data_IF_191872105823
#
_entry.id   IF_191872105823
#
_cell.length_a   1.000
_cell.length_b   1.000
_cell.length_c   1.000
_cell.angle_alpha   90.00
_cell.angle_beta   90.00
_cell.angle_gamma   90.00
#
_symmetry.space_group_name_H-M   'P 1'
#
loop_
_entity.id
_entity.type
_entity.pdbx_description
1 polymer ?
2 non-polymer ?
3 non-polymer ?
4 non-polymer ?
5 water ?
#
# COMPACT_ATOMS: atom_id res chain seq x y z
N UNK A 1 -5.39 26.32 -18.36
CA UNK A 1 -4.08 26.42 -17.64
C UNK A 1 -3.49 24.99 -17.53
N UNK A 2 -3.89 24.24 -16.52
CA UNK A 2 -3.71 22.79 -16.58
C UNK A 2 -5.03 21.99 -16.49
N UNK A 3 -5.27 21.21 -17.54
CA UNK A 3 -6.43 20.34 -17.62
C UNK A 3 -6.05 18.86 -17.43
N UNK A 4 -4.75 18.56 -17.55
CA UNK A 4 -4.25 17.19 -17.36
C UNK A 4 -2.81 17.23 -16.86
N UNK A 5 -2.48 16.26 -16.01
CA UNK A 5 -1.09 16.02 -15.57
C UNK A 5 -0.71 14.61 -16.02
N UNK A 6 0.42 14.49 -16.72
CA UNK A 6 0.93 13.19 -17.18
C UNK A 6 2.16 12.79 -16.36
N UNK A 7 2.08 11.65 -15.69
CA UNK A 7 3.17 11.20 -14.83
C UNK A 7 3.96 10.08 -15.47
N UNK A 8 5.28 10.26 -15.51
CA UNK A 8 6.17 9.12 -15.61
C UNK A 8 5.98 8.20 -14.38
N UNK A 9 6.46 6.96 -14.46
CA UNK A 9 6.33 6.04 -13.32
C UNK A 9 7.67 5.85 -12.60
N UNK A 10 8.63 5.18 -13.25
CA UNK A 10 9.85 4.80 -12.53
C UNK A 10 10.74 5.99 -12.25
N UNK A 11 11.02 6.23 -10.98
CA UNK A 11 11.82 7.38 -10.60
C UNK A 11 11.01 8.64 -10.38
N UNK A 12 9.73 8.62 -10.75
CA UNK A 12 8.87 9.81 -10.69
C UNK A 12 7.78 9.62 -9.63
N UNK A 13 6.90 8.63 -9.81
CA UNK A 13 5.94 8.32 -8.75
C UNK A 13 6.67 7.80 -7.53
N UNK A 14 7.73 7.01 -7.74
CA UNK A 14 8.42 6.31 -6.63
C UNK A 14 9.82 5.95 -7.09
N UNK A 15 10.74 5.82 -6.14
CA UNK A 15 12.09 5.37 -6.45
C UNK A 15 12.08 3.84 -6.51
N UNK A 16 11.99 3.32 -7.74
CA UNK A 16 11.75 1.92 -8.01
C UNK A 16 12.90 1.14 -8.63
N UNK A 17 13.93 1.84 -9.13
CA UNK A 17 14.91 1.13 -9.98
C UNK A 17 15.76 0.11 -9.25
N UNK A 18 16.05 0.33 -7.98
CA UNK A 18 16.74 -0.72 -7.24
C UNK A 18 15.89 -1.98 -7.12
N UNK A 19 14.57 -1.83 -7.00
CA UNK A 19 13.71 -3.02 -7.02
C UNK A 19 13.65 -3.69 -8.39
N UNK A 20 13.63 -2.89 -9.45
CA UNK A 20 13.79 -3.44 -10.79
C UNK A 20 15.09 -4.23 -10.92
N UNK A 21 16.19 -3.64 -10.45
CA UNK A 21 17.48 -4.29 -10.59
C UNK A 21 17.47 -5.60 -9.84
N UNK A 22 16.89 -5.62 -8.65
CA UNK A 22 16.75 -6.86 -7.88
C UNK A 22 15.93 -7.89 -8.65
N UNK A 23 14.81 -7.46 -9.21
CA UNK A 23 13.98 -8.39 -9.95
C UNK A 23 14.70 -8.98 -11.20
N UNK A 24 15.51 -8.18 -11.89
CA UNK A 24 16.34 -8.67 -13.01
C UNK A 24 17.32 -9.71 -12.48
N UNK A 25 18.10 -9.34 -11.47
CA UNK A 25 19.17 -10.22 -11.00
C UNK A 25 18.62 -11.51 -10.43
N UNK A 26 17.54 -11.43 -9.67
CA UNK A 26 16.96 -12.67 -9.17
C UNK A 26 16.39 -13.57 -10.26
N UNK A 27 15.79 -12.97 -11.29
CA UNK A 27 15.34 -13.74 -12.45
C UNK A 27 16.48 -14.44 -13.15
N UNK A 28 17.61 -13.74 -13.35
CA UNK A 28 18.76 -14.33 -14.01
C UNK A 28 19.25 -15.52 -13.18
N UNK A 29 19.30 -15.36 -11.87
CA UNK A 29 19.79 -16.45 -11.00
C UNK A 29 18.88 -17.66 -11.12
N UNK A 30 17.57 -17.41 -11.12
CA UNK A 30 16.57 -18.48 -11.19
C UNK A 30 16.62 -19.24 -12.52
N UNK A 31 17.05 -18.58 -13.59
CA UNK A 31 17.25 -19.21 -14.89
C UNK A 31 18.58 -20.00 -14.97
N UNK A 32 19.42 -19.84 -13.95
CA UNK A 32 20.72 -20.52 -13.87
C UNK A 32 21.82 -19.91 -14.72
N UNK A 33 21.63 -18.65 -15.14
CA UNK A 33 22.66 -17.94 -15.86
C UNK A 33 23.48 -17.13 -14.86
N UNK A 34 24.68 -16.76 -15.27
CA UNK A 34 25.62 -16.04 -14.41
C UNK A 34 25.50 -14.51 -14.48
N UNK A 35 24.51 -14.00 -15.21
CA UNK A 35 24.36 -12.57 -15.36
C UNK A 35 24.02 -11.90 -14.05
N UNK A 36 24.65 -10.76 -13.83
CA UNK A 36 24.36 -9.96 -12.64
C UNK A 36 24.75 -8.52 -12.91
N UNK A 37 23.79 -7.64 -12.65
CA UNK A 37 23.93 -6.22 -12.93
C UNK A 37 24.13 -5.46 -11.64
N UNK A 38 25.34 -4.96 -11.39
CA UNK A 38 25.55 -4.11 -10.22
C UNK A 38 25.08 -2.68 -10.53
N UNK A 39 25.17 -1.77 -9.56
CA UNK A 39 24.66 -0.41 -9.78
C UNK A 39 25.39 0.33 -10.88
N UNK A 40 26.71 0.15 -10.98
CA UNK A 40 27.48 0.81 -12.02
C UNK A 40 27.01 0.39 -13.41
N UNK A 41 26.82 -0.92 -13.60
CA UNK A 41 26.37 -1.42 -14.90
C UNK A 41 24.93 -0.98 -15.15
N UNK A 42 24.10 -1.11 -14.14
CA UNK A 42 22.69 -0.74 -14.30
C UNK A 42 22.51 0.74 -14.68
N UNK A 43 23.31 1.63 -14.09
CA UNK A 43 23.22 3.05 -14.44
C UNK A 43 23.40 3.24 -15.94
N UNK A 44 24.30 2.48 -16.54
CA UNK A 44 24.54 2.62 -17.98
C UNK A 44 23.38 2.03 -18.75
N UNK A 45 22.96 0.81 -18.39
CA UNK A 45 21.86 0.14 -19.08
C UNK A 45 20.55 0.90 -19.01
N UNK A 46 20.37 1.70 -17.95
CA UNK A 46 19.14 2.48 -17.79
C UNK A 46 18.93 3.54 -18.87
N UNK A 47 19.97 3.87 -19.63
CA UNK A 47 19.78 4.80 -20.77
C UNK A 47 19.01 4.16 -21.93
N UNK A 48 18.84 2.84 -21.91
CA UNK A 48 17.95 2.15 -22.84
C UNK A 48 16.68 1.83 -22.10
N UNK A 49 15.54 2.42 -22.52
CA UNK A 49 14.30 2.16 -21.80
C UNK A 49 13.61 0.87 -22.30
N UNK A 50 12.84 0.26 -21.40
CA UNK A 50 12.18 -1.03 -21.65
C UNK A 50 13.09 -2.18 -21.26
N UNK A 51 12.56 -3.08 -20.46
CA UNK A 51 13.39 -4.18 -19.97
C UNK A 51 13.81 -5.16 -21.04
N UNK A 52 12.96 -5.42 -22.02
CA UNK A 52 13.35 -6.31 -23.13
C UNK A 52 14.49 -5.71 -23.94
N UNK A 53 14.36 -4.42 -24.23
CA UNK A 53 15.37 -3.66 -24.94
C UNK A 53 16.69 -3.61 -24.16
N UNK A 54 16.59 -3.50 -22.83
CA UNK A 54 17.78 -3.43 -21.99
C UNK A 54 18.50 -4.77 -21.98
N UNK A 55 17.73 -5.85 -21.84
CA UNK A 55 18.29 -7.23 -21.90
C UNK A 55 18.97 -7.44 -23.26
N UNK A 56 18.31 -7.04 -24.35
CA UNK A 56 18.89 -7.15 -25.70
C UNK A 56 20.23 -6.41 -25.81
N UNK A 57 20.30 -5.20 -25.29
CA UNK A 57 21.54 -4.44 -25.31
C UNK A 57 22.65 -5.16 -24.54
N UNK A 58 22.31 -5.60 -23.33
CA UNK A 58 23.26 -6.34 -22.48
C UNK A 58 23.79 -7.58 -23.22
N UNK A 59 22.90 -8.30 -23.89
CA UNK A 59 23.30 -9.53 -24.57
C UNK A 59 24.17 -9.32 -25.81
N UNK A 60 24.15 -8.11 -26.36
CA UNK A 60 25.02 -7.78 -27.51
C UNK A 60 26.49 -7.72 -27.12
N UNK A 61 26.77 -7.53 -25.82
CA UNK A 61 28.14 -7.28 -25.37
C UNK A 61 28.68 -8.29 -24.37
N UNK A 62 27.78 -8.94 -23.63
CA UNK A 62 28.19 -9.69 -22.45
C UNK A 62 28.86 -11.00 -22.84
N UNK A 63 29.81 -11.41 -22.00
CA UNK A 63 30.62 -12.61 -22.29
C UNK A 63 30.35 -13.77 -21.34
N UNK A 64 29.21 -13.74 -20.65
CA UNK A 64 28.76 -14.85 -19.82
C UNK A 64 27.89 -15.83 -20.58
N UNK A 65 26.99 -16.51 -19.86
CA UNK A 65 26.15 -17.55 -20.44
C UNK A 65 25.30 -17.02 -21.60
N UNK A 66 25.06 -17.87 -22.61
CA UNK A 66 24.14 -17.43 -23.67
C UNK A 66 22.71 -17.37 -23.12
N UNK A 67 21.85 -16.57 -23.76
CA UNK A 67 20.46 -16.52 -23.31
C UNK A 67 19.83 -17.92 -23.46
N UNK A 68 19.17 -18.45 -22.40
CA UNK A 68 18.53 -19.79 -22.51
C UNK A 68 17.12 -19.75 -23.09
N UNK A 69 16.56 -18.56 -23.22
CA UNK A 69 15.18 -18.38 -23.65
C UNK A 69 15.10 -17.11 -24.46
N UNK A 70 13.99 -16.94 -25.20
CA UNK A 70 13.70 -15.65 -25.84
C UNK A 70 13.67 -14.56 -24.77
N UNK A 71 14.10 -13.37 -25.15
CA UNK A 71 14.12 -12.23 -24.23
C UNK A 71 12.74 -11.95 -23.64
N UNK A 72 11.69 -12.01 -24.46
CA UNK A 72 10.34 -11.78 -23.98
C UNK A 72 9.99 -12.69 -22.80
N UNK A 73 10.47 -13.93 -22.83
CA UNK A 73 10.18 -14.88 -21.80
C UNK A 73 10.96 -14.56 -20.49
N UNK A 74 12.23 -14.21 -20.64
CA UNK A 74 13.06 -13.74 -19.52
C UNK A 74 12.38 -12.52 -18.86
N UNK A 75 11.95 -11.58 -19.70
CA UNK A 75 11.37 -10.36 -19.20
C UNK A 75 10.01 -10.56 -18.54
N UNK A 76 9.22 -11.49 -19.10
CA UNK A 76 7.96 -11.84 -18.46
C UNK A 76 8.19 -12.38 -17.05
N UNK A 77 9.19 -13.24 -16.87
CA UNK A 77 9.51 -13.74 -15.53
C UNK A 77 9.97 -12.63 -14.58
N UNK A 78 10.77 -11.69 -15.12
CA UNK A 78 11.24 -10.55 -14.35
C UNK A 78 10.06 -9.67 -13.92
N UNK A 79 9.11 -9.47 -14.82
CA UNK A 79 7.90 -8.73 -14.47
C UNK A 79 7.11 -9.40 -13.34
N UNK A 80 6.90 -10.71 -13.44
CA UNK A 80 6.20 -11.44 -12.37
C UNK A 80 6.96 -11.28 -11.04
N UNK A 81 8.28 -11.36 -11.08
CA UNK A 81 9.07 -11.16 -9.87
C UNK A 81 8.92 -9.73 -9.30
N UNK A 82 8.95 -8.73 -10.18
CA UNK A 82 8.80 -7.35 -9.74
C UNK A 82 7.43 -7.12 -9.07
N UNK A 83 6.36 -7.62 -9.68
CA UNK A 83 5.01 -7.52 -9.11
C UNK A 83 5.01 -8.15 -7.71
N UNK A 84 5.66 -9.32 -7.59
CA UNK A 84 5.77 -10.00 -6.30
C UNK A 84 6.56 -9.22 -5.28
N UNK A 85 7.68 -8.63 -5.71
CA UNK A 85 8.51 -7.82 -4.81
C UNK A 85 7.81 -6.53 -4.39
N UNK A 86 7.02 -5.95 -5.30
CA UNK A 86 6.29 -4.73 -4.98
C UNK A 86 5.24 -4.98 -3.88
N UNK A 87 4.59 -6.13 -3.94
CA UNK A 87 3.58 -6.55 -2.96
C UNK A 87 4.10 -6.59 -1.52
N UNK A 88 5.37 -6.96 -1.36
CA UNK A 88 5.99 -6.98 -0.04
C UNK A 88 5.77 -5.67 0.75
N UNK A 89 5.80 -4.54 0.05
CA UNK A 89 5.34 -3.27 0.62
C UNK A 89 6.37 -2.31 1.19
N UNK A 90 7.60 -2.39 0.69
CA UNK A 90 8.65 -1.45 1.12
C UNK A 90 8.68 -0.08 0.39
N UNK A 91 8.12 -0.01 -0.82
CA UNK A 91 8.19 1.20 -1.65
C UNK A 91 7.19 2.30 -1.24
N UNK A 92 7.70 3.53 -1.13
CA UNK A 92 6.92 4.75 -0.84
C UNK A 92 6.83 5.64 -2.07
N UNK A 93 5.77 6.45 -2.16
CA UNK A 93 5.69 7.49 -3.18
C UNK A 93 6.72 8.59 -2.89
N UNK A 94 7.27 9.20 -3.94
CA UNK A 94 8.22 10.30 -3.78
C UNK A 94 7.51 11.51 -3.13
N UNK A 95 8.25 12.33 -2.37
CA UNK A 95 7.65 13.48 -1.70
C UNK A 95 6.86 14.37 -2.67
N UNK A 96 5.67 14.79 -2.25
CA UNK A 96 4.82 15.66 -3.05
C UNK A 96 3.85 14.96 -3.99
N UNK A 97 4.16 13.73 -4.38
CA UNK A 97 3.34 13.01 -5.36
C UNK A 97 1.92 12.71 -4.88
N UNK A 98 1.79 12.15 -3.67
CA UNK A 98 0.47 11.77 -3.17
C UNK A 98 -0.43 12.98 -3.03
N UNK A 99 0.11 14.03 -2.42
CA UNK A 99 -0.66 15.25 -2.23
C UNK A 99 -1.05 15.89 -3.56
N UNK A 100 -0.13 15.94 -4.53
CA UNK A 100 -0.40 16.55 -5.83
C UNK A 100 -1.58 15.84 -6.51
N UNK A 101 -1.55 14.50 -6.47
CA UNK A 101 -2.57 13.68 -7.07
C UNK A 101 -3.94 13.88 -6.40
N UNK A 102 -3.96 13.87 -5.07
CA UNK A 102 -5.19 14.11 -4.33
C UNK A 102 -5.73 15.51 -4.62
N UNK A 103 -4.84 16.48 -4.71
CA UNK A 103 -5.24 17.86 -5.01
C UNK A 103 -5.82 18.01 -6.41
N UNK A 104 -5.17 17.35 -7.37
CA UNK A 104 -5.63 17.37 -8.75
C UNK A 104 -7.02 16.75 -8.84
N UNK A 105 -7.26 15.67 -8.10
CA UNK A 105 -8.55 15.00 -8.12
C UNK A 105 -9.68 15.90 -7.57
N UNK A 106 -9.39 16.63 -6.49
CA UNK A 106 -10.37 17.57 -5.93
C UNK A 106 -10.68 18.68 -6.93
N UNK A 107 -9.68 19.07 -7.71
CA UNK A 107 -9.82 20.11 -8.72
C UNK A 107 -10.42 19.63 -10.05
N UNK A 108 -10.68 18.32 -10.19
CA UNK A 108 -11.24 17.75 -11.43
C UNK A 108 -10.27 17.69 -12.61
N UNK A 109 -8.97 17.67 -12.31
CA UNK A 109 -7.92 17.57 -13.32
C UNK A 109 -7.67 16.11 -13.66
N UNK A 110 -7.68 15.82 -14.96
CA UNK A 110 -7.47 14.48 -15.46
C UNK A 110 -6.00 14.08 -15.31
N UNK A 111 -5.77 12.80 -15.02
CA UNK A 111 -4.41 12.29 -14.76
C UNK A 111 -4.11 11.12 -15.65
N UNK A 112 -2.88 11.09 -16.16
CA UNK A 112 -2.39 9.97 -16.95
C UNK A 112 -1.04 9.48 -16.42
N UNK A 113 -0.78 8.22 -16.72
CA UNK A 113 0.57 7.67 -16.66
C UNK A 113 1.07 7.55 -18.12
N UNK A 114 2.35 7.91 -18.31
CA UNK A 114 3.02 7.66 -19.60
C UNK A 114 4.39 7.10 -19.27
N UNK A 115 4.56 5.81 -19.51
CA UNK A 115 5.72 5.07 -18.98
C UNK A 115 6.19 4.04 -19.96
N UNK A 116 7.48 3.74 -19.88
CA UNK A 116 8.10 2.65 -20.65
C UNK A 116 7.92 1.30 -19.99
N UNK A 117 7.49 1.31 -18.72
CA UNK A 117 7.43 0.07 -17.91
C UNK A 117 6.24 -0.81 -18.27
N UNK A 118 6.36 -2.08 -17.93
CA UNK A 118 5.28 -3.06 -18.15
C UNK A 118 4.02 -2.69 -17.39
N UNK A 119 2.86 -2.87 -18.04
CA UNK A 119 1.59 -2.53 -17.38
C UNK A 119 1.36 -3.15 -16.00
N UNK A 120 1.71 -4.44 -15.81
CA UNK A 120 1.46 -4.99 -14.46
C UNK A 120 2.23 -4.26 -13.36
N UNK A 121 3.35 -3.63 -13.73
CA UNK A 121 4.12 -2.89 -12.75
C UNK A 121 3.39 -1.65 -12.26
N UNK A 122 2.64 -1.03 -13.15
CA UNK A 122 1.88 0.15 -12.82
C UNK A 122 0.80 -0.26 -11.83
N UNK A 123 0.12 -1.35 -12.15
CA UNK A 123 -0.93 -1.90 -11.25
C UNK A 123 -0.33 -2.22 -9.89
N UNK A 124 0.80 -2.93 -9.89
CA UNK A 124 1.43 -3.32 -8.63
C UNK A 124 1.83 -2.11 -7.81
N UNK A 125 2.41 -1.10 -8.46
CA UNK A 125 2.78 0.10 -7.73
C UNK A 125 1.59 0.84 -7.16
N UNK A 126 0.49 0.92 -7.91
CA UNK A 126 -0.67 1.65 -7.41
C UNK A 126 -1.32 0.91 -6.21
N UNK A 127 -1.43 -0.41 -6.26
CA UNK A 127 -1.90 -1.21 -5.12
C UNK A 127 -1.01 -0.94 -3.90
N UNK A 128 0.30 -1.03 -4.10
CA UNK A 128 1.25 -0.89 -2.98
C UNK A 128 1.34 0.52 -2.41
N UNK A 129 1.25 1.54 -3.26
CA UNK A 129 1.57 2.90 -2.87
C UNK A 129 0.37 3.77 -2.67
N UNK A 130 -0.71 3.50 -3.39
CA UNK A 130 -1.95 4.27 -3.24
C UNK A 130 -3.02 3.45 -2.53
N UNK A 131 -2.88 2.13 -2.57
CA UNK A 131 -3.93 1.22 -2.08
C UNK A 131 -5.13 1.05 -3.01
N UNK A 132 -4.96 1.41 -4.28
CA UNK A 132 -6.05 1.32 -5.26
C UNK A 132 -5.56 0.72 -6.58
N UNK A 133 -6.46 0.11 -7.35
CA UNK A 133 -6.12 -0.29 -8.73
C UNK A 133 -5.71 0.96 -9.52
N UNK A 134 -4.84 0.78 -10.51
CA UNK A 134 -4.35 1.94 -11.26
C UNK A 134 -5.44 2.80 -11.90
N UNK A 135 -6.49 2.18 -12.42
CA UNK A 135 -7.54 2.94 -13.09
C UNK A 135 -8.40 3.80 -12.16
N UNK A 136 -8.24 3.60 -10.85
CA UNK A 136 -8.90 4.48 -9.89
C UNK A 136 -8.07 5.72 -9.58
N UNK A 137 -6.80 5.71 -9.94
CA UNK A 137 -5.92 6.84 -9.72
C UNK A 137 -5.76 7.64 -11.04
N UNK A 138 -5.53 6.89 -12.13
CA UNK A 138 -5.25 7.47 -13.43
C UNK A 138 -6.36 7.22 -14.41
N UNK A 139 -6.82 8.32 -15.02
CA UNK A 139 -7.85 8.25 -16.03
C UNK A 139 -7.41 7.57 -17.31
N UNK A 140 -6.10 7.67 -17.60
CA UNK A 140 -5.49 7.13 -18.80
C UNK A 140 -4.16 6.50 -18.38
N UNK A 141 -3.93 5.28 -18.83
CA UNK A 141 -2.66 4.56 -18.57
C UNK A 141 -2.02 4.17 -19.90
N UNK A 142 -0.88 4.80 -20.20
CA UNK A 142 -0.12 4.50 -21.40
C UNK A 142 1.20 3.90 -20.97
N UNK A 143 1.37 2.61 -21.26
CA UNK A 143 2.50 1.87 -20.72
C UNK A 143 3.11 0.87 -21.69
N UNK A 144 4.36 0.51 -21.42
CA UNK A 144 4.89 -0.73 -21.94
C UNK A 144 4.91 -0.78 -23.45
N UNK A 145 4.37 -1.87 -23.99
CA UNK A 145 4.44 -2.11 -25.43
C UNK A 145 3.19 -1.59 -26.14
N UNK A 146 2.50 -0.63 -25.52
CA UNK A 146 1.38 0.04 -26.17
C UNK A 146 1.83 0.90 -27.34
N UNK A 147 3.14 1.19 -27.43
CA UNK A 147 3.71 1.88 -28.61
C UNK A 147 4.91 1.08 -29.11
N UNK A 148 5.28 1.31 -30.37
CA UNK A 148 6.40 0.57 -30.98
C UNK A 148 7.79 1.11 -30.63
N UNK A 149 7.89 2.40 -30.34
CA UNK A 149 9.15 3.01 -29.98
C UNK A 149 9.03 3.68 -28.61
N UNK A 150 9.93 3.29 -27.72
CA UNK A 150 9.86 3.81 -26.33
C UNK A 150 10.61 5.12 -26.17
N UNK A 151 10.43 5.77 -25.01
CA UNK A 151 11.15 7.02 -24.72
C UNK A 151 12.63 6.79 -25.04
N UNK A 152 13.28 7.76 -25.71
CA UNK A 152 12.91 9.15 -25.92
C UNK A 152 11.89 9.43 -27.01
N UNK A 153 11.41 8.41 -27.72
CA UNK A 153 10.31 8.63 -28.66
C UNK A 153 9.13 9.23 -27.92
N UNK A 154 8.42 10.19 -28.53
CA UNK A 154 7.29 10.83 -27.89
C UNK A 154 6.01 9.99 -27.98
N UNK A 155 6.07 8.82 -28.60
CA UNK A 155 4.84 8.08 -28.91
C UNK A 155 3.97 7.76 -27.72
N UNK A 156 4.59 7.43 -26.59
CA UNK A 156 3.80 7.07 -25.41
C UNK A 156 3.02 8.28 -24.85
N UNK A 157 3.64 9.47 -24.91
CA UNK A 157 2.95 10.71 -24.54
C UNK A 157 1.84 11.07 -25.52
N UNK A 158 2.12 10.88 -26.80
CA UNK A 158 1.09 11.14 -27.82
C UNK A 158 -0.13 10.22 -27.65
N UNK A 159 0.12 8.97 -27.28
CA UNK A 159 -0.98 8.03 -26.96
C UNK A 159 -1.79 8.55 -25.78
N UNK A 160 -1.10 8.90 -24.70
CA UNK A 160 -1.80 9.38 -23.51
C UNK A 160 -2.65 10.63 -23.83
N UNK A 161 -2.06 11.59 -24.55
CA UNK A 161 -2.77 12.83 -24.91
C UNK A 161 -3.98 12.56 -25.80
N UNK A 162 -3.84 11.63 -26.74
CA UNK A 162 -4.99 11.28 -27.59
C UNK A 162 -6.14 10.73 -26.76
N UNK A 163 -5.83 9.89 -25.78
CA UNK A 163 -6.85 9.30 -24.93
C UNK A 163 -7.41 10.32 -23.94
N UNK A 164 -6.59 11.26 -23.47
CA UNK A 164 -7.09 12.33 -22.60
C UNK A 164 -7.98 13.36 -23.31
N UNK A 165 -7.77 13.50 -24.62
CA UNK A 165 -8.34 14.59 -25.42
C UNK A 165 -8.09 15.96 -24.77
N UNK A 166 -6.82 16.19 -24.45
CA UNK A 166 -6.36 17.45 -23.91
C UNK A 166 -5.20 17.86 -24.82
N UNK A 167 -5.22 19.11 -25.35
CA UNK A 167 -4.09 19.60 -26.13
C UNK A 167 -2.86 19.70 -25.21
N UNK A 168 -1.66 19.47 -25.78
CA UNK A 168 -0.45 19.49 -24.94
C UNK A 168 -0.26 20.81 -24.20
N UNK A 169 -0.70 21.93 -24.79
CA UNK A 169 -0.50 23.24 -24.16
C UNK A 169 -1.36 23.43 -22.89
N UNK A 170 -2.32 22.53 -22.66
CA UNK A 170 -3.11 22.55 -21.43
C UNK A 170 -2.77 21.39 -20.51
N UNK A 171 -1.58 20.83 -20.72
CA UNK A 171 -1.14 19.70 -19.92
C UNK A 171 0.33 19.89 -19.50
N UNK A 172 0.82 19.01 -18.64
CA UNK A 172 2.22 19.09 -18.19
C UNK A 172 2.64 17.68 -17.85
N UNK A 173 3.92 17.40 -18.05
CA UNK A 173 4.50 16.09 -17.69
C UNK A 173 5.46 16.24 -16.52
N UNK A 174 5.48 15.23 -15.65
CA UNK A 174 6.49 15.09 -14.58
C UNK A 174 7.38 13.89 -14.94
N UNK A 175 8.68 14.13 -14.91
CA UNK A 175 9.69 13.14 -15.34
C UNK A 175 10.88 13.15 -14.41
N UNK A 176 11.68 12.10 -14.50
CA UNK A 176 12.91 11.98 -13.72
C UNK A 176 14.17 11.81 -14.53
N UNK A 177 14.01 11.51 -15.82
CA UNK A 177 15.14 11.12 -16.65
C UNK A 177 15.24 11.93 -17.95
N UNK A 178 16.43 11.92 -18.54
CA UNK A 178 16.60 12.66 -19.80
C UNK A 178 15.79 12.07 -20.94
N UNK A 179 15.79 10.75 -21.09
CA UNK A 179 14.93 10.17 -22.13
C UNK A 179 13.46 10.50 -21.90
N UNK A 180 13.06 10.60 -20.64
CA UNK A 180 11.68 11.01 -20.32
C UNK A 180 11.38 12.45 -20.71
N UNK A 181 12.31 13.35 -20.38
CA UNK A 181 12.18 14.75 -20.77
C UNK A 181 12.12 14.89 -22.30
N UNK A 182 13.00 14.15 -23.00
CA UNK A 182 13.01 14.20 -24.47
C UNK A 182 11.66 13.76 -25.02
N UNK A 183 11.11 12.67 -24.47
CA UNK A 183 9.81 12.17 -24.92
C UNK A 183 8.69 13.18 -24.68
N UNK A 184 8.66 13.79 -23.49
CA UNK A 184 7.58 14.72 -23.14
C UNK A 184 7.67 15.95 -24.06
N UNK A 185 8.89 16.44 -24.25
CA UNK A 185 9.10 17.61 -25.13
C UNK A 185 8.75 17.29 -26.57
N UNK A 186 9.01 16.06 -26.99
CA UNK A 186 8.68 15.63 -28.35
C UNK A 186 7.20 15.59 -28.62
N UNK A 187 6.41 15.45 -27.56
CA UNK A 187 4.95 15.52 -27.64
C UNK A 187 4.43 16.93 -27.39
N UNK A 188 5.33 17.90 -27.34
CA UNK A 188 4.92 19.31 -27.14
C UNK A 188 4.49 19.72 -25.74
N UNK A 189 4.92 18.96 -24.74
CA UNK A 189 4.51 19.19 -23.37
C UNK A 189 5.54 19.99 -22.58
N UNK A 190 5.06 20.88 -21.74
CA UNK A 190 5.87 21.43 -20.63
C UNK A 190 6.28 20.24 -19.77
N UNK A 191 7.50 20.27 -19.23
CA UNK A 191 8.00 19.14 -18.46
C UNK A 191 8.77 19.61 -17.24
N UNK A 192 8.37 19.08 -16.09
CA UNK A 192 9.00 19.33 -14.80
C UNK A 192 9.82 18.09 -14.48
N UNK A 193 11.13 18.26 -14.30
CA UNK A 193 12.04 17.15 -14.02
C UNK A 193 12.51 17.19 -12.59
N UNK A 194 12.38 16.07 -11.86
CA UNK A 194 13.13 15.90 -10.61
C UNK A 194 13.87 14.58 -10.65
N UNK A 195 15.21 14.63 -10.73
CA UNK A 195 15.92 13.36 -10.92
C UNK A 195 16.05 12.56 -9.63
N UNK A 196 16.65 11.39 -9.78
CA UNK A 196 17.03 10.56 -8.63
C UNK A 196 18.42 9.99 -8.75
N UNK A 197 18.69 8.97 -7.91
CA UNK A 197 20.00 8.36 -7.82
C UNK A 197 20.62 8.09 -9.19
N UNK A 198 19.84 7.47 -10.08
CA UNK A 198 20.40 6.98 -11.30
C UNK A 198 20.46 8.01 -12.43
N UNK A 199 19.79 9.16 -12.24
CA UNK A 199 19.67 10.13 -13.33
C UNK A 199 20.20 11.52 -13.02
N UNK A 200 20.65 11.73 -11.77
CA UNK A 200 21.11 13.06 -11.33
C UNK A 200 22.32 13.56 -12.13
N UNK A 201 23.10 12.63 -12.66
CA UNK A 201 24.25 12.94 -13.52
C UNK A 201 23.90 13.46 -14.91
N UNK A 202 22.62 13.37 -15.30
CA UNK A 202 22.23 13.74 -16.66
C UNK A 202 22.09 15.26 -16.84
N UNK A 203 22.07 15.70 -18.10
CA UNK A 203 21.86 17.11 -18.47
C UNK A 203 20.41 17.33 -18.82
N UNK A 204 19.75 18.30 -18.16
CA UNK A 204 18.32 18.48 -18.38
C UNK A 204 17.97 19.76 -19.16
N UNK A 205 18.72 19.98 -20.23
CA UNK A 205 18.52 21.16 -21.08
C UNK A 205 17.11 21.14 -21.64
N UNK A 206 16.41 22.25 -21.50
CA UNK A 206 15.05 22.35 -22.01
C UNK A 206 13.95 22.05 -20.99
N UNK A 207 14.30 21.48 -19.83
CA UNK A 207 13.27 21.26 -18.80
C UNK A 207 12.64 22.59 -18.40
N UNK A 208 11.33 22.60 -18.22
CA UNK A 208 10.64 23.83 -17.81
C UNK A 208 10.97 24.19 -16.37
N UNK A 209 11.15 23.18 -15.52
CA UNK A 209 11.67 23.36 -14.17
C UNK A 209 12.49 22.13 -13.87
N UNK A 210 13.60 22.31 -13.19
CA UNK A 210 14.43 21.21 -12.69
C UNK A 210 14.47 21.36 -11.17
N UNK A 211 13.95 20.35 -10.46
CA UNK A 211 13.69 20.41 -9.02
C UNK A 211 14.39 19.28 -8.29
N UNK A 212 14.80 19.53 -7.06
CA UNK A 212 15.33 18.47 -6.21
C UNK A 212 14.24 17.56 -5.67
N UNK A 213 13.01 18.07 -5.59
CA UNK A 213 11.89 17.31 -5.07
C UNK A 213 10.60 17.82 -5.65
N UNK A 214 9.67 16.93 -5.97
CA UNK A 214 8.36 17.38 -6.46
C UNK A 214 7.55 18.13 -5.40
N UNK A 215 7.94 17.98 -4.12
CA UNK A 215 7.32 18.79 -3.06
C UNK A 215 7.61 20.29 -3.25
N UNK A 216 8.64 20.62 -4.03
CA UNK A 216 9.02 22.01 -4.30
C UNK A 216 8.05 22.74 -5.25
N UNK A 217 7.14 21.98 -5.84
CA UNK A 217 6.04 22.59 -6.61
C UNK A 217 5.01 23.35 -5.75
N UNK A 218 4.86 22.94 -4.49
CA UNK A 218 3.75 23.43 -3.67
C UNK A 218 2.40 23.01 -4.21
N UNK A 219 2.33 21.79 -4.75
CA UNK A 219 1.09 21.29 -5.34
C UNK A 219 0.72 21.87 -6.71
N UNK A 220 -0.57 21.86 -7.00
CA UNK A 220 -1.09 22.28 -8.31
C UNK A 220 -0.60 23.65 -8.72
N UNK A 221 -0.54 24.57 -7.75
CA UNK A 221 -0.07 25.93 -8.03
C UNK A 221 1.22 25.94 -8.85
N UNK A 222 2.18 25.07 -8.50
CA UNK A 222 3.49 25.07 -9.15
C UNK A 222 3.53 24.54 -10.58
N UNK A 223 2.42 23.97 -11.02
CA UNK A 223 2.39 23.30 -12.31
C UNK A 223 2.17 24.22 -13.49
N UNK A 224 1.45 25.30 -13.25
CA UNK A 224 0.99 26.13 -14.37
C UNK A 224 2.04 27.14 -14.79
N UNK A 225 3.10 26.61 -15.39
CA UNK A 225 4.22 27.40 -15.87
C UNK A 225 3.86 28.09 -17.18
N UNK A 226 4.74 28.98 -17.63
CA UNK A 226 4.62 29.59 -18.95
C UNK A 226 4.92 28.56 -20.03
N UNK B 1 -20.33 17.60 13.69
CA UNK B 1 -20.22 16.24 14.32
C UNK B 1 -20.02 15.20 13.22
N UNK B 2 -19.23 14.17 13.50
CA UNK B 2 -19.12 13.05 12.54
C UNK B 2 -20.43 12.29 12.45
N UNK B 3 -20.65 11.61 11.33
CA UNK B 3 -21.85 10.79 11.14
C UNK B 3 -21.61 9.31 11.40
N UNK B 4 -20.34 8.90 11.33
CA UNK B 4 -20.00 7.51 11.63
C UNK B 4 -18.63 7.41 12.23
N UNK B 5 -18.45 6.42 13.11
CA UNK B 5 -17.13 6.08 13.62
C UNK B 5 -16.81 4.64 13.25
N UNK B 6 -15.61 4.45 12.68
CA UNK B 6 -15.14 3.13 12.28
C UNK B 6 -13.99 2.70 13.18
N UNK B 7 -14.19 1.59 13.88
CA UNK B 7 -13.22 1.09 14.86
C UNK B 7 -12.42 -0.08 14.35
N UNK B 8 -11.10 0.05 14.42
CA UNK B 8 -10.24 -1.13 14.37
C UNK B 8 -10.56 -2.03 15.58
N UNK B 9 -10.11 -3.29 15.54
CA UNK B 9 -10.33 -4.17 16.71
C UNK B 9 -9.05 -4.41 17.53
N UNK B 10 -8.09 -5.15 16.98
CA UNK B 10 -6.93 -5.54 17.79
C UNK B 10 -6.04 -4.35 18.09
N UNK B 11 -5.82 -4.10 19.38
CA UNK B 11 -5.02 -2.96 19.81
C UNK B 11 -5.79 -1.66 19.93
N UNK B 12 -7.05 -1.67 19.50
CA UNK B 12 -7.89 -0.47 19.48
C UNK B 12 -9.05 -0.62 20.49
N UNK B 13 -9.93 -1.59 20.26
CA UNK B 13 -10.99 -1.86 21.25
C UNK B 13 -10.38 -2.40 22.54
N UNK B 14 -9.35 -3.23 22.40
CA UNK B 14 -8.70 -3.90 23.54
C UNK B 14 -7.29 -4.27 23.16
N UNK B 15 -6.43 -4.43 24.16
CA UNK B 15 -5.06 -4.88 23.93
C UNK B 15 -5.09 -6.42 23.89
N UNK B 16 -5.06 -6.97 22.68
CA UNK B 16 -5.33 -8.37 22.43
C UNK B 16 -4.13 -9.16 21.87
N UNK B 17 -3.11 -8.46 21.35
CA UNK B 17 -2.06 -9.18 20.61
C UNK B 17 -1.24 -10.18 21.40
N UNK B 18 -1.04 -9.94 22.70
CA UNK B 18 -0.32 -10.94 23.50
C UNK B 18 -1.18 -12.22 23.59
N UNK B 19 -2.50 -12.05 23.64
CA UNK B 19 -3.41 -13.20 23.68
C UNK B 19 -3.42 -13.91 22.33
N UNK B 20 -3.40 -13.16 21.22
CA UNK B 20 -3.24 -13.80 19.91
C UNK B 20 -1.93 -14.59 19.84
N UNK B 21 -0.83 -14.01 20.33
CA UNK B 21 0.48 -14.69 20.30
C UNK B 21 0.41 -16.00 21.09
N UNK B 22 -0.17 -15.92 22.28
CA UNK B 22 -0.43 -17.13 23.10
C UNK B 22 -1.24 -18.17 22.34
N UNK B 23 -2.33 -17.75 21.67
CA UNK B 23 -3.14 -18.69 20.90
C UNK B 23 -2.34 -19.32 19.76
N UNK B 24 -1.54 -18.52 19.04
CA UNK B 24 -0.69 -19.10 18.00
C UNK B 24 0.26 -20.15 18.62
N UNK B 25 0.98 -19.77 19.66
CA UNK B 25 2.02 -20.66 20.19
C UNK B 25 1.42 -21.92 20.81
N UNK B 26 0.28 -21.79 21.46
CA UNK B 26 -0.39 -22.99 22.03
C UNK B 26 -0.91 -23.93 20.93
N UNK B 27 -1.37 -23.36 19.82
CA UNK B 27 -1.77 -24.17 18.68
C UNK B 27 -0.58 -24.94 18.11
N UNK B 28 0.54 -24.26 17.94
CA UNK B 28 1.73 -24.89 17.39
C UNK B 28 2.16 -26.08 18.29
N UNK B 29 2.13 -25.88 19.62
CA UNK B 29 2.50 -26.94 20.56
C UNK B 29 1.56 -28.11 20.40
N UNK B 30 0.26 -27.81 20.25
CA UNK B 30 -0.75 -28.85 20.17
C UNK B 30 -0.60 -29.67 18.90
N UNK B 31 -0.12 -29.03 17.84
CA UNK B 31 0.11 -29.71 16.56
C UNK B 31 1.43 -30.49 16.55
N UNK B 32 2.23 -30.34 17.61
CA UNK B 32 3.51 -31.04 17.74
C UNK B 32 4.61 -30.51 16.85
N UNK B 33 4.50 -29.25 16.43
CA UNK B 33 5.57 -28.63 15.69
C UNK B 33 6.48 -27.82 16.62
N UNK B 34 7.69 -27.51 16.16
CA UNK B 34 8.68 -26.81 16.96
C UNK B 34 8.57 -25.26 16.87
N UNK B 35 7.59 -24.77 16.12
CA UNK B 35 7.44 -23.31 15.93
C UNK B 35 7.07 -22.61 17.23
N UNK B 36 7.69 -21.47 17.43
CA UNK B 36 7.36 -20.63 18.57
C UNK B 36 7.68 -19.20 18.22
N UNK B 37 6.72 -18.30 18.45
CA UNK B 37 6.89 -16.89 18.16
C UNK B 37 7.08 -16.09 19.45
N UNK B 38 8.32 -15.63 19.67
CA UNK B 38 8.60 -14.75 20.81
C UNK B 38 8.12 -13.32 20.51
N UNK B 39 8.15 -12.44 21.49
CA UNK B 39 7.64 -11.07 21.28
C UNK B 39 8.37 -10.35 20.15
N UNK B 40 9.69 -10.52 20.07
CA UNK B 40 10.48 -9.86 19.03
C UNK B 40 10.06 -10.30 17.63
N UNK B 41 9.91 -11.61 17.44
CA UNK B 41 9.52 -12.14 16.15
C UNK B 41 8.07 -11.75 15.86
N UNK B 42 7.22 -11.85 16.87
CA UNK B 42 5.81 -11.52 16.66
C UNK B 42 5.64 -10.04 16.28
N UNK B 43 6.45 -9.16 16.85
CA UNK B 43 6.35 -7.74 16.50
C UNK B 43 6.64 -7.55 15.01
N UNK B 44 7.61 -8.27 14.50
CA UNK B 44 7.92 -8.24 13.05
C UNK B 44 6.80 -8.84 12.22
N UNK B 45 6.32 -10.00 12.64
CA UNK B 45 5.28 -10.70 11.89
C UNK B 45 3.96 -9.94 11.86
N UNK B 46 3.73 -9.10 12.86
CA UNK B 46 2.52 -8.28 12.95
C UNK B 46 2.41 -7.26 11.82
N UNK B 47 3.50 -6.97 11.10
CA UNK B 47 3.38 -6.05 9.95
C UNK B 47 2.67 -6.67 8.75
N UNK B 48 2.47 -7.99 8.78
CA UNK B 48 1.60 -8.67 7.85
C UNK B 48 0.30 -8.96 8.58
N UNK B 49 -0.80 -8.35 8.11
CA UNK B 49 -2.08 -8.53 8.80
C UNK B 49 -2.79 -9.78 8.29
N UNK B 50 -3.61 -10.37 9.16
CA UNK B 50 -4.24 -11.64 8.86
C UNK B 50 -3.39 -12.81 9.33
N UNK B 51 -4.01 -13.64 10.15
CA UNK B 51 -3.29 -14.77 10.74
C UNK B 51 -2.84 -15.80 9.71
N UNK B 52 -3.68 -16.07 8.71
CA UNK B 52 -3.27 -17.00 7.64
C UNK B 52 -2.10 -16.45 6.84
N UNK B 53 -2.16 -15.15 6.54
CA UNK B 53 -1.11 -14.45 5.82
C UNK B 53 0.17 -14.43 6.65
N UNK B 54 0.04 -14.26 7.96
CA UNK B 54 1.18 -14.22 8.88
C UNK B 54 1.86 -15.58 8.96
N UNK B 55 1.06 -16.64 9.06
CA UNK B 55 1.60 -18.01 9.07
C UNK B 55 2.33 -18.27 7.74
N UNK B 56 1.74 -17.86 6.61
CA UNK B 56 2.37 -18.07 5.30
C UNK B 56 3.73 -17.38 5.18
N UNK B 57 3.82 -16.15 5.68
CA UNK B 57 5.06 -15.40 5.67
C UNK B 57 6.13 -16.13 6.51
N UNK B 58 5.72 -16.56 7.69
CA UNK B 58 6.63 -17.29 8.57
C UNK B 58 7.17 -18.53 7.88
N UNK B 59 6.29 -19.25 7.19
CA UNK B 59 6.66 -20.53 6.60
C UNK B 59 7.57 -20.36 5.39
N UNK B 60 7.57 -19.16 4.80
CA UNK B 60 8.42 -18.91 3.62
C UNK B 60 9.91 -18.93 3.97
N UNK B 61 10.25 -18.65 5.23
CA UNK B 61 11.66 -18.55 5.63
C UNK B 61 12.12 -19.45 6.79
N UNK B 62 11.19 -19.93 7.61
CA UNK B 62 11.53 -20.65 8.84
C UNK B 62 12.20 -21.99 8.52
N UNK B 63 13.11 -22.43 9.39
CA UNK B 63 13.89 -23.64 9.11
C UNK B 63 13.52 -24.81 10.02
N UNK B 64 12.39 -24.69 10.72
CA UNK B 64 11.87 -25.75 11.57
C UNK B 64 10.97 -26.71 10.80
N UNK B 65 10.04 -27.33 11.52
CA UNK B 65 9.22 -28.41 10.94
C UNK B 65 8.40 -27.89 9.77
N UNK B 66 8.16 -28.71 8.75
CA UNK B 66 7.20 -28.31 7.71
C UNK B 66 5.77 -28.27 8.25
N UNK B 67 4.90 -27.45 7.66
CA UNK B 67 3.50 -27.41 8.10
C UNK B 67 2.83 -28.80 8.01
N UNK B 68 2.18 -29.26 9.10
CA UNK B 68 1.53 -30.58 9.08
C UNK B 68 0.11 -30.55 8.50
N UNK B 69 -0.52 -29.38 8.54
CA UNK B 69 -1.88 -29.18 8.03
C UNK B 69 -1.87 -27.97 7.09
N UNK B 70 -2.90 -27.85 6.22
CA UNK B 70 -3.04 -26.60 5.46
C UNK B 70 -3.13 -25.42 6.43
N UNK B 71 -2.62 -24.26 5.97
CA UNK B 71 -2.59 -23.04 6.80
C UNK B 71 -3.99 -22.71 7.33
N UNK B 72 -5.00 -22.85 6.50
CA UNK B 72 -6.36 -22.58 6.94
C UNK B 72 -6.80 -23.42 8.13
N UNK B 73 -6.40 -24.71 8.17
CA UNK B 73 -6.75 -25.55 9.30
C UNK B 73 -5.96 -25.19 10.57
N UNK B 74 -4.69 -24.84 10.41
CA UNK B 74 -3.86 -24.34 11.51
C UNK B 74 -4.53 -23.11 12.10
N UNK B 75 -4.96 -22.21 11.23
CA UNK B 75 -5.55 -20.98 11.69
C UNK B 75 -6.92 -21.16 12.35
N UNK B 76 -7.71 -22.09 11.84
CA UNK B 76 -8.97 -22.42 12.45
C UNK B 76 -8.75 -22.91 13.89
N UNK B 77 -7.74 -23.75 14.10
CA UNK B 77 -7.42 -24.22 15.43
C UNK B 77 -6.99 -23.06 16.33
N UNK B 78 -6.20 -22.15 15.77
CA UNK B 78 -5.76 -20.99 16.53
C UNK B 78 -6.95 -20.10 16.91
N UNK B 79 -7.91 -19.98 16.00
CA UNK B 79 -9.09 -19.17 16.26
C UNK B 79 -9.95 -19.77 17.37
N UNK B 80 -10.17 -21.08 17.31
CA UNK B 80 -10.88 -21.79 18.39
C UNK B 80 -10.19 -21.53 19.73
N UNK B 81 -8.86 -21.59 19.75
CA UNK B 81 -8.08 -21.32 20.96
C UNK B 81 -8.20 -19.88 21.44
N UNK B 82 -8.19 -18.92 20.53
CA UNK B 82 -8.31 -17.51 20.93
C UNK B 82 -9.69 -17.18 21.50
N UNK B 83 -10.71 -17.72 20.86
CA UNK B 83 -12.07 -17.55 21.31
C UNK B 83 -12.22 -18.11 22.74
N UNK B 84 -11.63 -19.29 22.99
CA UNK B 84 -11.66 -19.88 24.34
C UNK B 84 -10.89 -19.02 25.32
N UNK B 85 -9.68 -18.60 24.94
CA UNK B 85 -8.86 -17.71 25.76
C UNK B 85 -9.65 -16.47 26.15
N UNK B 86 -10.41 -15.94 25.20
CA UNK B 86 -11.20 -14.72 25.41
C UNK B 86 -12.31 -14.94 26.44
N UNK B 87 -12.97 -16.10 26.35
CA UNK B 87 -14.05 -16.50 27.26
C UNK B 87 -13.54 -16.74 28.68
N UNK B 88 -12.29 -17.18 28.79
CA UNK B 88 -11.73 -17.65 30.07
C UNK B 88 -10.99 -16.56 30.82
N UNK B 89 -10.60 -15.50 30.12
CA UNK B 89 -9.76 -14.48 30.72
C UNK B 89 -10.56 -13.33 31.29
N UNK B 90 -9.85 -12.27 31.65
CA UNK B 90 -10.52 -11.06 32.14
C UNK B 90 -10.10 -9.84 31.29
N UNK B 91 -10.15 -10.00 29.96
CA UNK B 91 -9.80 -8.94 29.00
C UNK B 91 -10.68 -7.71 29.25
N UNK B 92 -10.05 -6.53 29.21
CA UNK B 92 -10.75 -5.27 29.39
C UNK B 92 -10.66 -4.43 28.13
N UNK B 93 -11.67 -3.59 27.90
CA UNK B 93 -11.58 -2.60 26.83
C UNK B 93 -10.49 -1.58 27.15
N UNK B 94 -9.89 -1.01 26.12
CA UNK B 94 -8.95 0.08 26.31
C UNK B 94 -9.65 1.29 26.94
N UNK B 95 -8.91 2.07 27.78
CA UNK B 95 -9.53 3.25 28.36
C UNK B 95 -10.16 4.15 27.32
N UNK B 96 -11.35 4.66 27.64
CA UNK B 96 -12.07 5.61 26.75
C UNK B 96 -13.00 4.97 25.75
N UNK B 97 -12.80 3.68 25.45
CA UNK B 97 -13.56 3.05 24.36
C UNK B 97 -15.04 2.87 24.73
N UNK B 98 -15.30 2.34 25.92
CA UNK B 98 -16.69 2.14 26.35
C UNK B 98 -17.45 3.47 26.41
N UNK B 99 -16.79 4.48 26.96
CA UNK B 99 -17.40 5.81 27.09
C UNK B 99 -17.71 6.40 25.73
N UNK B 100 -16.77 6.28 24.79
CA UNK B 100 -17.00 6.83 23.45
C UNK B 100 -18.18 6.16 22.77
N UNK B 101 -18.23 4.84 22.84
CA UNK B 101 -19.31 4.08 22.23
C UNK B 101 -20.68 4.47 22.83
N UNK B 102 -20.73 4.59 24.15
CA UNK B 102 -21.98 5.00 24.81
C UNK B 102 -22.43 6.39 24.35
N UNK B 103 -21.49 7.33 24.28
CA UNK B 103 -21.77 8.68 23.82
C UNK B 103 -22.23 8.70 22.37
N UNK B 104 -21.56 7.95 21.49
CA UNK B 104 -22.01 7.80 20.10
C UNK B 104 -23.44 7.24 20.00
N UNK B 105 -23.74 6.26 20.85
CA UNK B 105 -25.07 5.65 20.83
C UNK B 105 -26.14 6.66 21.23
N UNK B 106 -25.85 7.46 22.26
CA UNK B 106 -26.77 8.52 22.69
C UNK B 106 -27.00 9.59 21.61
N UNK B 107 -25.99 9.82 20.79
CA UNK B 107 -26.06 10.83 19.72
C UNK B 107 -26.62 10.27 18.42
N UNK B 108 -26.85 8.95 18.38
CA UNK B 108 -27.35 8.28 17.17
C UNK B 108 -26.35 8.22 16.03
N UNK B 109 -25.07 8.21 16.39
CA UNK B 109 -23.98 8.10 15.42
C UNK B 109 -23.79 6.62 15.06
N UNK B 110 -23.72 6.32 13.77
CA UNK B 110 -23.54 4.94 13.29
C UNK B 110 -22.10 4.45 13.55
N UNK B 111 -21.99 3.16 13.87
CA UNK B 111 -20.70 2.59 14.25
C UNK B 111 -20.39 1.39 13.39
N UNK B 112 -19.11 1.23 13.06
CA UNK B 112 -18.66 0.06 12.33
C UNK B 112 -17.39 -0.46 12.92
N UNK B 113 -17.17 -1.76 12.73
CA UNK B 113 -15.85 -2.37 12.90
C UNK B 113 -15.24 -2.55 11.50
N UNK B 114 -13.94 -2.27 11.39
CA UNK B 114 -13.19 -2.50 10.17
C UNK B 114 -11.85 -3.09 10.61
N UNK B 115 -11.73 -4.41 10.45
CA UNK B 115 -10.62 -5.18 11.04
C UNK B 115 -10.09 -6.25 10.11
N UNK B 116 -8.82 -6.60 10.27
CA UNK B 116 -8.22 -7.71 9.55
C UNK B 116 -8.48 -9.04 10.23
N UNK B 117 -8.99 -9.00 11.47
CA UNK B 117 -9.14 -10.20 12.31
C UNK B 117 -10.32 -11.07 11.92
N UNK B 118 -10.26 -12.34 12.30
CA UNK B 118 -11.39 -13.26 12.03
C UNK B 118 -12.67 -12.84 12.77
N UNK B 119 -13.81 -12.96 12.09
CA UNK B 119 -15.10 -12.62 12.68
C UNK B 119 -15.35 -13.25 14.07
N UNK B 120 -15.05 -14.56 14.26
CA UNK B 120 -15.30 -15.08 15.60
C UNK B 120 -14.55 -14.35 16.72
N UNK B 121 -13.39 -13.76 16.40
CA UNK B 121 -12.66 -12.98 17.39
C UNK B 121 -13.42 -11.72 17.81
N UNK B 122 -14.03 -11.06 16.82
CA UNK B 122 -14.85 -9.87 17.09
C UNK B 122 -16.06 -10.21 17.98
N UNK B 123 -16.72 -11.34 17.66
CA UNK B 123 -17.85 -11.79 18.46
C UNK B 123 -17.42 -12.13 19.87
N UNK B 124 -16.28 -12.81 20.02
CA UNK B 124 -15.78 -13.24 21.33
C UNK B 124 -15.44 -12.02 22.18
N UNK B 125 -14.76 -11.05 21.57
CA UNK B 125 -14.39 -9.82 22.26
C UNK B 125 -15.63 -9.07 22.72
N UNK B 126 -16.62 -8.93 21.84
CA UNK B 126 -17.84 -8.21 22.18
C UNK B 126 -18.63 -8.89 23.32
N UNK B 127 -18.73 -10.22 23.24
CA UNK B 127 -19.41 -11.03 24.26
C UNK B 127 -18.71 -10.82 25.61
N UNK B 128 -17.39 -10.93 25.61
CA UNK B 128 -16.63 -10.79 26.84
C UNK B 128 -16.63 -9.36 27.42
N UNK B 129 -16.50 -8.32 26.58
CA UNK B 129 -16.23 -6.95 27.05
C UNK B 129 -17.39 -5.99 27.05
N UNK B 130 -18.35 -6.22 26.17
CA UNK B 130 -19.56 -5.42 26.15
C UNK B 130 -20.73 -6.23 26.69
N UNK B 131 -20.58 -7.56 26.68
CA UNK B 131 -21.68 -8.48 26.99
C UNK B 131 -22.61 -8.83 25.84
N UNK B 132 -22.64 -7.98 24.80
CA UNK B 132 -23.48 -8.15 23.59
C UNK B 132 -22.81 -8.94 22.47
N UNK B 133 -23.62 -9.53 21.57
CA UNK B 133 -23.04 -9.89 20.27
C UNK B 133 -22.63 -8.61 19.52
N UNK B 134 -21.66 -8.75 18.64
CA UNK B 134 -21.13 -7.60 17.89
C UNK B 134 -22.19 -6.76 17.15
N UNK B 135 -23.18 -7.43 16.58
CA UNK B 135 -24.20 -6.75 15.78
C UNK B 135 -25.10 -5.80 16.58
N UNK B 136 -25.14 -5.92 17.91
CA UNK B 136 -25.88 -4.97 18.75
C UNK B 136 -25.10 -3.70 19.05
N UNK B 137 -23.79 -3.78 18.89
CA UNK B 137 -22.93 -2.65 19.14
C UNK B 137 -22.67 -1.91 17.83
N UNK B 138 -22.28 -2.66 16.81
CA UNK B 138 -21.83 -2.09 15.52
C UNK B 138 -22.88 -2.32 14.45
N UNK B 139 -23.25 -1.23 13.79
CA UNK B 139 -24.23 -1.27 12.69
C UNK B 139 -23.70 -2.03 11.48
N UNK B 140 -22.38 -1.98 11.28
CA UNK B 140 -21.69 -2.61 10.17
C UNK B 140 -20.46 -3.32 10.74
N UNK B 141 -20.22 -4.55 10.32
CA UNK B 141 -19.03 -5.30 10.72
C UNK B 141 -18.30 -5.77 9.47
N UNK B 142 -17.10 -5.21 9.25
CA UNK B 142 -16.26 -5.57 8.13
C UNK B 142 -15.01 -6.20 8.71
N UNK B 143 -14.86 -7.51 8.48
CA UNK B 143 -13.82 -8.31 9.15
C UNK B 143 -13.19 -9.34 8.26
N UNK B 144 -11.98 -9.75 8.64
CA UNK B 144 -11.42 -10.99 8.13
C UNK B 144 -11.30 -11.08 6.62
N UNK B 145 -11.84 -12.16 6.06
CA UNK B 145 -11.70 -12.41 4.65
C UNK B 145 -12.85 -11.84 3.84
N UNK B 146 -13.51 -10.81 4.38
CA UNK B 146 -14.56 -10.13 3.62
C UNK B 146 -14.00 -9.31 2.46
N UNK B 147 -12.69 -9.05 2.48
CA UNK B 147 -12.00 -8.42 1.33
C UNK B 147 -10.83 -9.29 0.93
N UNK B 148 -10.39 -9.15 -0.32
CA UNK B 148 -9.26 -9.91 -0.82
C UNK B 148 -7.89 -9.39 -0.35
N UNK B 149 -7.77 -8.10 -0.08
CA UNK B 149 -6.49 -7.47 0.31
C UNK B 149 -6.71 -6.80 1.65
N UNK B 150 -5.94 -7.21 2.65
CA UNK B 150 -6.07 -6.70 4.02
C UNK B 150 -5.26 -5.41 4.22
N UNK B 151 -5.52 -4.72 5.33
CA UNK B 151 -4.73 -3.53 5.68
C UNK B 151 -3.23 -3.85 5.45
N UNK B 152 -2.46 -2.92 4.83
CA UNK B 152 -2.76 -1.51 4.62
C UNK B 152 -3.62 -1.19 3.41
N UNK B 153 -4.06 -2.19 2.65
CA UNK B 153 -5.07 -1.89 1.61
C UNK B 153 -6.32 -1.29 2.29
N UNK B 154 -6.93 -0.28 1.69
CA UNK B 154 -8.12 0.34 2.27
C UNK B 154 -9.40 -0.42 2.03
N UNK B 155 -9.31 -1.57 1.36
CA UNK B 155 -10.53 -2.27 0.96
C UNK B 155 -11.53 -2.52 2.09
N UNK B 156 -11.04 -2.88 3.28
CA UNK B 156 -11.96 -3.17 4.38
C UNK B 156 -12.71 -1.90 4.84
N UNK B 157 -12.05 -0.75 4.81
CA UNK B 157 -12.69 0.51 5.14
C UNK B 157 -13.67 0.92 4.04
N UNK B 158 -13.31 0.68 2.78
CA UNK B 158 -14.25 0.99 1.69
C UNK B 158 -15.52 0.13 1.77
N UNK B 159 -15.37 -1.14 2.14
CA UNK B 159 -16.52 -2.01 2.38
C UNK B 159 -17.42 -1.45 3.51
N UNK B 160 -16.80 -1.11 4.64
CA UNK B 160 -17.58 -0.59 5.75
C UNK B 160 -18.30 0.70 5.37
N UNK B 161 -17.62 1.59 4.66
CA UNK B 161 -18.24 2.88 4.29
C UNK B 161 -19.39 2.66 3.34
N UNK B 162 -19.26 1.70 2.42
CA UNK B 162 -20.32 1.38 1.45
C UNK B 162 -21.57 0.91 2.20
N UNK B 163 -21.37 0.06 3.20
CA UNK B 163 -22.49 -0.50 3.98
C UNK B 163 -23.09 0.55 4.91
N UNK B 164 -22.26 1.43 5.44
CA UNK B 164 -22.74 2.56 6.27
C UNK B 164 -23.53 3.61 5.50
N UNK B 165 -23.22 3.75 4.22
CA UNK B 165 -23.77 4.83 3.39
C UNK B 165 -23.43 6.19 4.00
N UNK B 166 -22.17 6.35 4.37
CA UNK B 166 -21.63 7.62 4.86
C UNK B 166 -20.39 7.90 4.04
N UNK B 167 -20.26 9.12 3.48
CA UNK B 167 -19.05 9.45 2.73
C UNK B 167 -17.87 9.62 3.70
N UNK B 168 -16.64 9.34 3.23
CA UNK B 168 -15.52 9.34 4.18
C UNK B 168 -15.28 10.69 4.85
N UNK B 169 -15.67 11.79 4.20
CA UNK B 169 -15.43 13.10 4.77
C UNK B 169 -16.29 13.34 6.00
N UNK B 170 -17.32 12.52 6.21
CA UNK B 170 -18.20 12.65 7.36
C UNK B 170 -17.98 11.56 8.42
N UNK B 171 -16.88 10.83 8.27
CA UNK B 171 -16.60 9.70 9.16
C UNK B 171 -15.20 9.83 9.75
N UNK B 172 -14.83 8.92 10.65
CA UNK B 172 -13.51 8.95 11.24
C UNK B 172 -13.19 7.51 11.65
N UNK B 173 -11.91 7.15 11.58
CA UNK B 173 -11.42 5.84 12.02
C UNK B 173 -10.58 6.00 13.29
N UNK B 174 -10.69 4.99 14.16
CA UNK B 174 -9.78 4.80 15.32
C UNK B 174 -8.93 3.57 15.08
N UNK B 175 -7.63 3.75 15.25
CA UNK B 175 -6.61 2.74 14.89
C UNK B 175 -5.47 2.72 15.91
N UNK B 176 -4.69 1.65 15.88
CA UNK B 176 -3.54 1.49 16.78
C UNK B 176 -2.24 1.30 16.00
N UNK B 177 -2.31 1.03 14.70
CA UNK B 177 -1.15 0.55 13.94
C UNK B 177 -0.95 1.33 12.65
N UNK B 178 0.29 1.30 12.13
CA UNK B 178 0.61 2.04 10.92
C UNK B 178 -0.13 1.42 9.72
N UNK B 179 -0.21 0.10 9.63
CA UNK B 179 -1.01 -0.49 8.56
C UNK B 179 -2.48 -0.03 8.62
N UNK B 180 -3.01 0.06 9.82
CA UNK B 180 -4.37 0.55 9.99
C UNK B 180 -4.55 2.00 9.61
N UNK B 181 -3.61 2.85 10.02
CA UNK B 181 -3.64 4.26 9.62
C UNK B 181 -3.58 4.40 8.08
N UNK B 182 -2.70 3.63 7.46
CA UNK B 182 -2.55 3.66 5.99
C UNK B 182 -3.84 3.22 5.31
N UNK B 183 -4.48 2.18 5.84
CA UNK B 183 -5.73 1.70 5.26
C UNK B 183 -6.85 2.75 5.40
N UNK B 184 -6.96 3.38 6.58
CA UNK B 184 -8.00 4.39 6.79
C UNK B 184 -7.76 5.57 5.85
N UNK B 185 -6.50 5.99 5.77
CA UNK B 185 -6.18 7.14 4.90
C UNK B 185 -6.43 6.86 3.42
N UNK B 186 -6.17 5.63 2.99
CA UNK B 186 -6.39 5.22 1.62
C UNK B 186 -7.86 5.18 1.27
N UNK B 187 -8.73 5.12 2.27
CA UNK B 187 -10.17 5.17 2.06
C UNK B 187 -10.70 6.59 2.21
N UNK B 188 -9.80 7.56 2.40
CA UNK B 188 -10.20 8.98 2.56
C UNK B 188 -10.66 9.42 3.94
N UNK B 189 -10.30 8.62 4.95
CA UNK B 189 -10.75 8.86 6.32
C UNK B 189 -9.73 9.62 7.14
N UNK B 190 -10.22 10.58 7.91
CA UNK B 190 -9.46 11.07 9.06
C UNK B 190 -9.27 9.91 10.04
N UNK B 191 -8.12 9.90 10.70
CA UNK B 191 -7.80 8.76 11.56
C UNK B 191 -7.13 9.21 12.84
N UNK B 192 -7.67 8.74 13.95
CA UNK B 192 -7.08 9.00 15.28
C UNK B 192 -6.37 7.72 15.72
N UNK B 193 -5.09 7.85 16.06
CA UNK B 193 -4.27 6.68 16.41
C UNK B 193 -3.91 6.73 17.88
N UNK B 194 -4.03 5.60 18.54
CA UNK B 194 -3.41 5.41 19.85
C UNK B 194 -2.70 4.08 19.86
N UNK B 195 -1.36 4.10 19.87
CA UNK B 195 -0.67 2.82 19.76
C UNK B 195 -0.72 2.00 21.05
N UNK B 196 -0.41 0.73 20.90
CA UNK B 196 -0.31 -0.18 22.03
C UNK B 196 1.08 -0.77 22.09
N UNK B 197 1.25 -1.80 22.92
CA UNK B 197 2.56 -2.40 23.14
C UNK B 197 3.35 -2.72 21.88
N UNK B 198 2.68 -3.35 20.90
CA UNK B 198 3.35 -3.82 19.69
C UNK B 198 3.49 -2.79 18.57
N UNK B 199 2.92 -1.60 18.77
CA UNK B 199 2.99 -0.59 17.72
C UNK B 199 3.58 0.75 18.13
N UNK B 200 3.96 0.87 19.39
CA UNK B 200 4.51 2.11 19.93
C UNK B 200 5.78 2.58 19.20
N UNK B 201 6.49 1.63 18.58
CA UNK B 201 7.75 1.89 17.84
C UNK B 201 7.54 2.50 16.45
N UNK B 202 6.30 2.49 15.98
CA UNK B 202 5.97 2.95 14.63
C UNK B 202 5.88 4.46 14.48
N UNK B 203 6.04 4.93 13.24
CA UNK B 203 5.86 6.34 12.92
C UNK B 203 4.46 6.51 12.38
N UNK B 204 3.75 7.56 12.84
CA UNK B 204 2.35 7.73 12.46
C UNK B 204 2.11 9.00 11.68
N UNK B 205 2.92 9.15 10.63
CA UNK B 205 2.84 10.30 9.74
C UNK B 205 1.44 10.43 9.18
N UNK B 206 0.87 11.62 9.33
CA UNK B 206 -0.45 11.90 8.78
C UNK B 206 -1.64 11.54 9.68
N UNK B 207 -1.38 10.94 10.84
CA UNK B 207 -2.48 10.73 11.81
C UNK B 207 -3.09 12.09 12.17
N UNK B 208 -4.40 12.16 12.24
CA UNK B 208 -5.05 13.44 12.53
C UNK B 208 -4.89 13.81 14.00
N UNK B 209 -4.86 12.80 14.87
CA UNK B 209 -4.44 12.95 16.27
C UNK B 209 -3.69 11.68 16.61
N UNK B 210 -2.70 11.82 17.48
CA UNK B 210 -1.90 10.70 17.98
C UNK B 210 -1.92 10.82 19.50
N UNK B 211 -2.52 9.81 20.16
CA UNK B 211 -2.84 9.89 21.59
C UNK B 211 -2.22 8.72 22.33
N UNK B 212 -1.80 8.96 23.57
CA UNK B 212 -1.38 7.83 24.42
C UNK B 212 -2.53 6.95 24.89
N UNK B 213 -3.71 7.50 24.92
CA UNK B 213 -4.90 6.82 25.38
C UNK B 213 -6.14 7.37 24.71
N UNK B 214 -7.09 6.49 24.36
CA UNK B 214 -8.35 6.97 23.81
C UNK B 214 -9.18 7.71 24.87
N UNK B 215 -8.80 7.57 26.15
CA UNK B 215 -9.43 8.38 27.23
C UNK B 215 -9.08 9.86 27.11
N UNK B 216 -8.09 10.17 26.27
CA UNK B 216 -7.68 11.55 25.98
C UNK B 216 -8.44 12.19 24.81
N UNK B 217 -9.39 11.45 24.24
CA UNK B 217 -10.12 11.94 23.08
C UNK B 217 -10.91 13.21 23.37
N UNK B 218 -11.58 13.23 24.52
CA UNK B 218 -12.42 14.39 24.88
C UNK B 218 -13.83 14.28 24.33
N UNK B 219 -14.31 13.05 24.17
CA UNK B 219 -15.66 12.80 23.66
C UNK B 219 -15.75 12.91 22.15
N UNK B 220 -17.00 12.95 21.68
CA UNK B 220 -17.30 13.02 20.25
C UNK B 220 -16.68 14.25 19.62
N UNK B 221 -16.66 15.36 20.36
CA UNK B 221 -16.06 16.59 19.85
C UNK B 221 -14.59 16.40 19.44
N UNK B 222 -13.90 15.48 20.12
CA UNK B 222 -12.52 15.20 19.82
C UNK B 222 -12.29 14.49 18.49
N UNK B 223 -13.38 14.07 17.86
CA UNK B 223 -13.33 13.37 16.57
C UNK B 223 -13.50 14.30 15.37
N UNK B 224 -13.81 15.56 15.66
CA UNK B 224 -14.05 16.59 14.64
C UNK B 224 -12.79 17.28 14.14
N UNK B 225 -12.95 18.09 13.09
CA UNK B 225 -11.88 18.91 12.54
C UNK B 225 -11.83 20.27 13.24
#
# INVERSE_FOLDING_TARGET
MIEAILFDVNGTLAETEELHRRAFNETFAALGVDWFWDREEYRELLTTTGGKERIARFLRHQKGDPAPLPIADIHRAKTERFVALMAEGEIALRPGIADLIAEAKRAGIRLAVATTTSLPNVEALCRACFGHPAREIFDVIAAGDMVAEKKPSPDIYRLALRELDVPPERAVALEDSLNGLRAAKGAGLRCIVSPGFYTRHEEFAGADRLLDSFAELGGLAGLDLTAPVA
MIEAILFDVNGTLAETEELHRRAFNETFAALGVDWFWDREEYRELLTTTGGKERIARFLRHQKGDPAPLPIADIHRAKTERFVALMAEGEIALRPGIADLIAEAKRAGIRLAVATTTSLPNVEALCRACFGHPAREIFDVIAAGDMVAEKKPSPDIYRLALRELDVPPERAVALEDSLNGLRAAKGAGLRCIVSPGFYTRHEEFAGADRLLDSFAELGGLAGLDLTAPVA
#
